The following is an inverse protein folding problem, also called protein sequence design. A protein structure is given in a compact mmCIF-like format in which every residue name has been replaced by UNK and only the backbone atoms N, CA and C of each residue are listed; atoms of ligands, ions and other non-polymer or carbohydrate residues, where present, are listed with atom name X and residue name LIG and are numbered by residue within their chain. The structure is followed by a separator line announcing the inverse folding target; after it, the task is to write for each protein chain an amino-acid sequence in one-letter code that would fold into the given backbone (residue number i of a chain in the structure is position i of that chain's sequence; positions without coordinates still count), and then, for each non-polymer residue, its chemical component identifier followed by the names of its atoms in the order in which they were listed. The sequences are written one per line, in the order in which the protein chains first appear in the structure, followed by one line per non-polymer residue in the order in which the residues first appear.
data_IF_167304184328
#
_entry.id   IF_167304184328
#
_cell.length_a   1.000
_cell.length_b   1.000
_cell.length_c   1.000
_cell.angle_alpha   90.00
_cell.angle_beta   90.00
_cell.angle_gamma   90.00
#
_symmetry.space_group_name_H-M   'P 1'
#
loop_
_entity.id
_entity.type
_entity.pdbx_description
1 polymer ?
#
# COMPACT_ATOMS: atom_id res chain seq x y z
N UNK A 1 -16.83 -19.04 13.81
CA UNK A 1 -16.95 -19.11 12.39
C UNK A 1 -16.08 -17.84 12.05
N UNK A 2 -15.70 -18.29 10.92
CA UNK A 2 -14.79 -17.08 9.83
C UNK A 2 -15.84 -16.41 8.85
N UNK A 3 -16.25 -14.88 9.60
CA UNK A 3 -16.83 -14.03 8.98
C UNK A 3 -16.59 -13.30 7.79
N UNK A 4 -15.77 -13.85 7.25
CA UNK A 4 -14.53 -13.23 6.70
C UNK A 4 -15.29 -13.46 5.00
N UNK A 5 -15.91 -12.73 4.17
CA UNK A 5 -16.30 -12.82 2.32
C UNK A 5 -15.05 -13.09 1.67
N UNK A 6 -15.03 -13.97 0.66
CA UNK A 6 -14.28 -14.08 -0.50
C UNK A 6 -14.08 -12.46 -0.90
N UNK A 7 -13.09 -11.70 -1.64
CA UNK A 7 -13.36 -10.96 -3.09
C UNK A 7 -13.27 -11.99 -4.30
N UNK A 8 -14.21 -11.32 -5.43
CA UNK A 8 -14.22 -12.03 -6.57
C UNK A 8 -12.75 -11.93 -7.02
N UNK A 9 -11.77 -11.03 -6.87
CA UNK A 9 -10.71 -11.53 -7.49
C UNK A 9 -9.57 -10.98 -6.50
N UNK A 10 -8.60 -11.31 -6.05
CA UNK A 10 -7.82 -11.34 -5.50
C UNK A 10 -7.17 -10.45 -5.06
N UNK A 11 -6.80 -8.95 -4.29
CA UNK A 11 -6.32 -7.97 -3.58
C UNK A 11 -4.99 -8.47 -3.53
N UNK A 12 -3.80 -8.00 -4.28
CA UNK A 12 -2.91 -8.14 -4.74
C UNK A 12 -2.19 -6.57 -3.59
N UNK A 13 -1.15 -7.43 -2.74
CA UNK A 13 -0.02 -5.93 -2.66
C UNK A 13 1.00 -5.51 -4.01
N UNK A 14 1.38 -4.37 -3.85
CA UNK A 14 2.52 -3.79 -4.37
C UNK A 14 3.55 -4.19 -3.69
N UNK A 15 4.38 -4.52 -5.03
CA UNK A 15 6.02 -5.10 -4.79
C UNK A 15 6.63 -3.03 -4.58
N UNK A 16 7.82 -3.47 -3.43
CA UNK A 16 8.16 -2.04 -2.84
C UNK A 16 9.41 -1.95 -3.31
N UNK A 17 9.66 -0.64 -3.94
CA UNK A 17 10.82 -0.64 -4.80
C UNK A 17 11.78 0.71 -3.94
N UNK A 18 13.03 0.95 -2.84
CA UNK A 18 13.28 2.64 -2.93
C UNK A 18 13.87 3.21 -3.85
N UNK A 19 13.96 4.54 -3.85
CA UNK A 19 14.60 5.16 -4.80
C UNK A 19 16.06 5.09 -5.22
N UNK A 20 17.16 4.67 -4.32
CA UNK A 20 17.98 4.38 -4.63
C UNK A 20 18.62 2.87 -4.83
N UNK A 21 17.39 2.11 -5.04
CA UNK A 21 17.48 0.55 -5.76
C UNK A 21 17.23 0.97 -7.40
N UNK A 22 15.96 1.95 -7.44
CA UNK A 22 16.04 2.28 -9.16
C UNK A 22 16.76 1.96 -10.07
N UNK A 23 17.98 3.06 -9.56
CA UNK A 23 19.20 2.85 -10.42
C UNK A 23 20.05 1.81 -10.93
N UNK A 24 19.93 0.68 -10.48
CA UNK A 24 20.40 -0.70 -10.24
C UNK A 24 19.45 -1.96 -11.11
N UNK A 25 18.34 -1.86 -10.70
CA UNK A 25 17.05 -2.79 -10.88
C UNK A 25 16.01 -1.78 -12.16
N UNK A 26 15.39 -1.94 -13.25
CA UNK A 26 14.25 -1.97 -14.08
C UNK A 26 13.64 -2.83 -13.33
N UNK A 27 12.49 -2.55 -12.78
CA UNK A 27 11.61 -4.32 -12.45
C UNK A 27 10.51 -4.43 -14.00
N UNK A 28 10.13 -3.73 -14.85
CA UNK A 28 10.18 -3.96 -16.00
C UNK A 28 11.05 -4.19 -17.38
N UNK A 29 12.21 -4.92 -16.86
CA UNK A 29 13.49 -5.13 -17.86
C UNK A 29 13.16 -4.32 -18.83
N UNK A 30 13.45 -2.78 -19.53
CA UNK A 30 13.15 -1.94 -20.17
C UNK A 30 12.37 -2.11 -21.10
N UNK A 31 11.08 -2.46 -20.92
CA UNK A 31 9.88 -1.87 -21.39
C UNK A 31 9.64 -1.34 -21.98
N UNK A 32 9.72 -0.79 -23.34
CA UNK A 32 9.03 0.13 -24.23
C UNK A 32 7.78 0.95 -24.04
N UNK A 33 6.97 0.06 -23.73
CA UNK A 33 5.77 1.15 -23.65
C UNK A 33 5.42 2.10 -22.67
N UNK A 34 3.70 2.31 -23.12
CA UNK A 34 3.45 3.11 -21.63
C UNK A 34 3.63 2.81 -20.48
N UNK A 35 4.15 3.99 -19.39
CA UNK A 35 4.17 3.03 -17.77
C UNK A 35 3.15 4.26 -17.15
N UNK A 36 2.32 4.28 -16.42
CA UNK A 36 1.66 5.22 -16.02
C UNK A 36 2.10 5.18 -14.20
N UNK A 37 2.31 6.52 -14.27
CA UNK A 37 2.35 7.37 -12.69
C UNK A 37 1.54 7.59 -12.13
N UNK A 38 1.48 7.18 -10.55
CA UNK A 38 -0.17 7.80 -9.69
C UNK A 38 0.55 7.75 -8.29
N UNK A 39 -0.39 8.87 -7.63
CA UNK A 39 0.11 8.48 -6.02
C UNK A 39 -0.37 7.21 -5.40
N UNK A 40 0.42 6.67 -4.67
CA UNK A 40 -0.30 5.66 -3.79
C UNK A 40 -0.67 6.34 -2.48
N UNK A 41 -1.78 6.20 -2.37
CA UNK A 41 -2.64 6.75 -1.14
C UNK A 41 -2.07 5.88 0.20
N UNK A 42 -2.30 6.69 0.81
CA UNK A 42 -1.92 6.05 2.33
C UNK A 42 -3.20 6.05 3.15
N UNK A 43 -4.06 4.68 3.09
CA UNK A 43 -5.56 4.72 4.15
C UNK A 43 -5.69 3.17 4.07
N UNK A 44 -6.68 2.66 3.75
CA UNK A 44 -6.98 1.20 3.71
C UNK A 44 -7.90 0.83 2.26
N UNK A 45 -7.27 0.13 1.96
CA UNK A 45 -7.49 -0.61 0.64
C UNK A 45 -8.93 -1.22 0.45
N UNK A 46 -9.95 -1.16 -0.34
CA UNK A 46 -11.37 -1.90 0.07
C UNK A 46 -11.48 -2.28 -1.60
N UNK A 47 -12.11 -3.40 -1.55
CA UNK A 47 -12.90 -3.97 -2.54
C UNK A 47 -14.91 -4.11 -2.98
N UNK A 48 -14.97 -3.11 -4.53
CA UNK A 48 -16.18 -2.95 -4.42
C UNK A 48 -17.06 -4.23 -5.44
N UNK A 49 -17.69 -4.53 -5.26
CA UNK A 49 -18.62 -5.99 -6.47
C UNK A 49 -20.10 -5.00 -6.75
N UNK A 50 -19.66 -4.85 -8.43
CA UNK A 50 -20.96 -4.61 -8.83
C UNK A 50 -20.97 -5.64 -9.43
N UNK A 51 -22.80 -5.69 -9.44
CA UNK A 51 -23.33 -7.02 -10.17
C UNK A 51 -25.03 -6.42 -11.32
N UNK A 52 -24.45 -6.12 -12.53
CA UNK A 52 -25.35 -5.93 -14.06
C UNK A 52 -25.01 -4.50 -13.42
N UNK A 53 -24.08 -3.59 -13.21
CA UNK A 53 -23.38 -2.20 -12.79
C UNK A 53 -24.59 -1.71 -12.00
N UNK A 54 -24.41 -2.35 -10.92
CA UNK A 54 -25.49 -2.35 -9.59
C UNK A 54 -24.32 -2.67 -8.13
N UNK A 55 -24.20 -1.55 -7.56
CA UNK A 55 -23.26 -1.57 -6.32
C UNK A 55 -24.07 -3.05 -5.34
N UNK A 56 -23.13 -3.64 -4.91
CA UNK A 56 -23.93 -4.83 -4.07
C UNK A 56 -22.82 -4.76 -2.52
N UNK A 57 -21.63 -4.74 -2.62
CA UNK A 57 -21.16 -5.34 -1.58
C UNK A 57 -20.01 -5.07 -1.59
N UNK A 58 -19.28 -4.41 -0.16
CA UNK A 58 -17.48 -3.77 -0.51
C UNK A 58 -17.14 -4.57 1.09
N UNK A 59 -15.74 -4.70 0.82
CA UNK A 59 -15.27 -5.82 1.69
C UNK A 59 -13.68 -5.10 1.89
N UNK A 60 -13.33 -4.90 3.13
CA UNK A 60 -12.05 -4.42 3.80
C UNK A 60 -10.55 -5.82 2.50
N UNK A 61 -9.65 -5.07 2.44
CA UNK A 61 -8.57 -6.11 2.24
C UNK A 61 -8.31 -7.59 2.81
N UNK A 62 -8.31 -7.42 3.83
CA UNK A 62 -8.23 -8.44 4.80
C UNK A 62 -6.81 -9.15 4.13
N UNK A 63 -6.46 -10.48 3.93
CA UNK A 63 -5.66 -10.94 3.16
C UNK A 63 -5.46 -11.19 1.95
N UNK A 64 -6.37 -10.55 1.55
CA UNK A 64 -5.93 -10.30 -0.19
C UNK A 64 -7.23 -11.28 -0.87
N UNK A 65 -7.73 -11.95 -0.07
CA UNK A 65 -8.38 -13.20 -0.59
C UNK A 65 -9.92 -13.31 0.23
N UNK A 66 -9.70 -13.04 1.39
CA UNK A 66 -10.93 -12.35 2.08
C UNK A 66 -10.82 -11.13 3.10
N UNK A 67 -12.07 -11.11 2.91
CA UNK A 67 -12.31 -9.31 3.88
C UNK A 67 -13.49 -9.45 5.03
N UNK A 68 -13.54 -8.49 5.81
CA UNK A 68 -14.93 -7.60 6.45
C UNK A 68 -15.40 -7.14 5.33
N UNK A 69 -16.93 -7.51 5.32
CA UNK A 69 -18.56 -6.86 5.22
C UNK A 69 -18.40 -5.67 5.64
N UNK A 70 -18.10 -4.59 4.66
CA UNK A 70 -18.64 -2.75 5.36
C UNK A 70 -19.68 -2.37 4.17
N UNK A 71 -20.68 -3.35 3.70
CA UNK A 71 -20.83 -2.82 2.57
C UNK A 71 -21.77 -1.12 3.13
N UNK A 72 -22.57 -1.32 4.16
CA UNK A 72 -23.40 -0.27 5.17
C UNK A 72 -22.80 1.02 4.69
N UNK A 73 -21.15 0.77 5.55
CA UNK A 73 -20.06 2.12 5.24
C UNK A 73 -20.10 2.72 3.72
N UNK A 74 -19.51 1.38 3.25
CA UNK A 74 -18.88 2.41 1.76
C UNK A 74 -19.90 2.86 1.26
N UNK A 75 -21.50 2.06 0.67
CA UNK A 75 -22.43 2.32 -0.20
C UNK A 75 -22.46 4.18 0.21
N UNK A 76 -22.40 5.11 1.41
CA UNK A 76 -22.20 6.50 1.36
C UNK A 76 -21.29 6.63 0.56
N UNK A 77 -19.88 6.65 0.14
CA UNK A 77 -19.04 7.15 -0.43
C UNK A 77 -18.86 6.90 -1.91
N UNK A 78 -19.83 5.56 -2.21
CA UNK A 78 -19.43 5.22 -4.29
C UNK A 78 -20.59 5.32 -4.46
N UNK A 79 -20.76 5.42 -6.36
CA UNK A 79 -21.71 4.87 -7.33
C UNK A 79 -22.53 4.18 -6.92
N UNK A 80 -23.90 4.26 -6.64
CA UNK A 80 -24.84 2.98 -6.93
C UNK A 80 -24.80 2.21 -8.05
N UNK A 81 -24.43 3.16 -9.32
CA UNK A 81 -24.80 2.37 -10.31
C UNK A 81 -23.24 3.10 -11.08
N UNK A 82 -22.87 2.24 -12.35
CA UNK A 82 -21.98 2.13 -12.98
C UNK A 82 -23.19 3.12 -14.25
N UNK A 83 -21.86 3.39 -15.19
CA UNK A 83 -22.69 4.65 -16.38
C UNK A 83 -23.01 3.12 -17.29
N UNK A 84 -22.75 2.48 -17.90
CA UNK A 84 -23.02 1.42 -18.39
C UNK A 84 -22.32 0.08 -17.71
N UNK A 85 -23.08 -0.64 -17.82
CA UNK A 85 -22.63 -2.20 -17.38
C UNK A 85 -22.39 -3.09 -18.68
N UNK A 86 -21.16 -3.24 -19.28
CA UNK A 86 -20.38 -4.22 -20.17
C UNK A 86 -20.75 -5.45 -19.55
N UNK A 87 -20.06 -5.95 -18.12
CA UNK A 87 -19.51 -7.16 -17.80
C UNK A 87 -20.46 -7.17 -16.90
N UNK A 88 -21.22 -8.59 -16.53
CA UNK A 88 -22.42 -9.07 -15.40
C UNK A 88 -21.74 -9.27 -13.89
N UNK A 89 -19.99 -9.03 -13.66
CA UNK A 89 -19.53 -9.08 -12.59
C UNK A 89 -18.24 -7.67 -12.85
N UNK A 90 -18.15 -6.95 -12.08
CA UNK A 90 -17.07 -6.10 -12.12
C UNK A 90 -16.52 -5.94 -10.23
N UNK A 91 -15.77 -6.19 -10.01
CA UNK A 91 -14.89 -5.47 -9.23
C UNK A 91 -14.08 -4.14 -9.12
N UNK A 92 -14.26 -2.98 -8.23
CA UNK A 92 -13.71 -2.14 -8.73
C UNK A 92 -12.73 -2.31 -7.48
N UNK A 93 -11.66 -1.69 -7.18
CA UNK A 93 -10.45 -1.45 -6.25
C UNK A 93 -10.23 -0.41 -5.81
N UNK A 94 -9.93 -0.04 -4.71
CA UNK A 94 -9.66 1.49 -4.17
C UNK A 94 -9.06 1.61 -2.97
N UNK A 95 -8.83 2.97 -2.50
CA UNK A 95 -8.13 3.03 -0.95
C UNK A 95 -9.43 4.55 -0.77
N UNK A 96 -9.62 3.56 0.60
CA UNK A 96 -10.60 4.81 1.72
C UNK A 96 -9.43 5.89 2.27
N UNK A 97 -9.56 6.93 2.48
CA UNK A 97 -8.33 8.01 2.76
C UNK A 97 -9.29 9.13 3.30
N UNK A 98 -8.18 9.90 4.75
CA UNK A 98 -8.57 10.84 5.09
C UNK A 98 -8.01 11.90 5.00
N UNK A 99 -8.11 13.52 4.76
CA UNK A 99 -7.10 14.78 4.82
C UNK A 99 -5.63 14.72 5.61
N UNK A 100 -4.81 14.62 4.97
CA UNK A 100 -3.87 14.39 5.35
C UNK A 100 -3.83 15.83 6.79
N UNK A 101 -4.32 16.70 6.80
CA UNK A 101 -5.00 17.40 7.92
C UNK A 101 -5.42 17.42 9.13
N UNK A 102 -5.68 15.99 9.03
CA UNK A 102 -5.84 14.86 10.37
C UNK A 102 -4.84 14.01 10.98
N UNK A 103 -4.69 14.22 12.35
CA UNK A 103 -3.74 13.71 12.83
C UNK A 103 -3.42 12.04 12.58
N UNK A 104 -2.83 11.09 12.19
CA UNK A 104 -2.77 10.44 12.18
C UNK A 104 -3.92 9.43 10.83
N UNK A 105 -3.60 10.23 9.47
CA UNK A 105 -4.82 9.90 8.61
C UNK A 105 -4.73 9.02 8.49
N UNK A 106 -3.87 8.06 8.24
CA UNK A 106 -4.05 6.56 7.96
C UNK A 106 -5.04 5.78 8.86
N UNK A 107 -4.22 6.19 10.23
CA UNK A 107 -5.06 4.91 11.09
C UNK A 107 -6.57 5.64 11.34
N UNK A 108 -7.13 6.88 11.05
CA UNK A 108 -8.28 7.25 11.10
C UNK A 108 -9.16 6.74 9.95
N UNK A 109 -8.74 6.80 8.68
CA UNK A 109 -9.34 6.24 7.69
C UNK A 109 -9.78 4.36 8.05
N UNK A 110 -8.43 3.75 8.48
CA UNK A 110 -8.52 2.28 8.71
C UNK A 110 -9.45 2.21 9.93
N UNK A 111 -9.58 2.79 10.89
CA UNK A 111 -10.21 2.76 12.23
C UNK A 111 -11.52 2.61 11.56
N UNK A 112 -11.85 3.84 10.64
CA UNK A 112 -13.37 4.02 10.27
C UNK A 112 -13.98 2.34 9.37
N UNK A 113 -13.26 2.02 9.07
CA UNK A 113 -13.78 0.64 8.54
C UNK A 113 -14.52 -0.20 9.58
N UNK A 114 -14.09 -0.39 10.55
CA UNK A 114 -13.98 -0.98 12.02
C UNK A 114 -15.69 -0.52 12.84
N UNK A 115 -15.83 0.64 12.62
CA UNK A 115 -16.94 1.53 13.37
C UNK A 115 -17.95 0.53 13.18
N UNK A 116 -18.94 0.38 14.84
CA UNK A 116 -20.23 -0.35 14.72
C UNK A 116 -21.32 0.44 14.04
N UNK A 117 -21.13 1.65 14.24
CA UNK A 117 -22.14 2.86 13.91
C UNK A 117 -21.91 3.20 12.07
N UNK A 118 -22.78 3.11 11.15
CA UNK A 118 -22.94 3.78 10.01
C UNK A 118 -22.84 5.50 10.29
N UNK A 119 -23.97 5.54 11.06
CA UNK A 119 -24.18 6.79 11.65
C UNK A 119 -22.65 7.54 11.31
N UNK A 120 -21.74 7.14 13.07
CA UNK A 120 -20.16 7.99 12.89
C UNK A 120 -19.57 7.50 12.21
N UNK A 121 -19.92 6.71 10.82
CA UNK A 121 -19.54 6.31 9.69
C UNK A 121 -19.20 7.80 9.22
N UNK A 122 -20.62 8.18 8.79
CA UNK A 122 -20.96 9.19 7.87
C UNK A 122 -20.50 10.50 8.30
N UNK A 123 -20.14 10.60 9.45
CA UNK A 123 -19.48 11.89 10.29
C UNK A 123 -18.08 11.94 10.14
N UNK A 124 -17.23 10.94 9.63
CA UNK A 124 -16.03 10.71 9.12
C UNK A 124 -15.67 11.79 8.38
N UNK A 125 -14.25 12.40 7.79
CA UNK A 125 -13.89 12.79 6.44
C UNK A 125 -13.08 11.84 6.01
N UNK A 126 -14.05 11.59 4.91
CA UNK A 126 -13.53 9.83 4.09
C UNK A 126 -14.11 10.01 2.82
N UNK A 127 -13.03 9.76 1.86
CA UNK A 127 -13.43 9.70 0.19
C UNK A 127 -12.75 7.99 -0.24
N UNK A 128 -13.55 7.65 -0.91
CA UNK A 128 -12.78 6.19 -1.86
C UNK A 128 -12.09 7.05 -3.19
N UNK A 129 -11.10 6.31 -3.47
CA UNK A 129 -10.48 6.66 -4.59
C UNK A 129 -10.22 5.26 -5.38
N UNK A 130 -10.46 5.11 -6.26
CA UNK A 130 -10.63 3.94 -7.56
C UNK A 130 -8.69 4.00 -8.23
N UNK A 131 -8.34 2.86 -7.85
CA UNK A 131 -7.15 2.67 -8.96
C UNK A 131 -7.38 1.26 -9.63
N UNK A 132 -8.87 0.47 -9.82
CA UNK A 132 -8.32 -0.70 -10.22
C UNK A 132 -9.90 -1.13 -10.87
N UNK A 133 -10.00 -1.97 -12.21
CA UNK A 133 -11.13 -2.70 -12.27
C UNK A 133 -10.68 -4.03 -12.92
N UNK A 134 -11.48 -4.62 -12.09
CA UNK A 134 -11.80 -6.29 -12.83
C UNK A 134 -13.35 -6.88 -13.03
N UNK A 135 -13.32 -7.79 -13.74
CA UNK A 135 -12.15 -8.14 -14.83
C UNK A 135 -12.50 -6.64 -15.43
N UNK A 136 -11.27 -5.83 -16.50
CA UNK A 136 -11.41 -5.35 -17.58
C UNK A 136 -12.06 -5.24 -19.26
N UNK A 137 -12.58 -5.13 -19.61
CA UNK A 137 -12.99 -4.82 -20.96
C UNK A 137 -12.02 -4.15 -22.07
N UNK A 138 -11.35 -3.30 -21.33
CA UNK A 138 -10.84 -1.96 -22.13
C UNK A 138 -8.98 -2.44 -22.35
N UNK A 139 -8.73 -2.23 -23.51
CA UNK A 139 -7.05 -2.38 -23.22
C UNK A 139 -5.94 -1.85 -22.46
N UNK A 140 -6.57 -0.80 -22.01
CA UNK A 140 -5.27 -0.20 -21.42
C UNK A 140 -6.07 0.37 -19.80
N UNK A 141 -5.13 0.33 -18.74
CA UNK A 141 -5.61 0.61 -17.39
C UNK A 141 -6.05 1.98 -17.54
N UNK A 142 -5.83 2.82 -18.00
CA UNK A 142 -6.15 4.35 -18.30
C UNK A 142 -7.75 4.39 -18.54
N UNK A 143 -8.00 3.33 -19.95
CA UNK A 143 -9.25 3.48 -20.01
C UNK A 143 -10.46 3.25 -18.90
N UNK A 144 -9.75 2.28 -17.98
CA UNK A 144 -10.71 1.70 -16.88
C UNK A 144 -10.82 3.15 -15.48
N UNK A 145 -10.10 3.49 -15.96
CA UNK A 145 -9.86 4.70 -15.03
C UNK A 145 -11.06 6.04 -15.28
N UNK A 146 -10.93 5.97 -16.50
CA UNK A 146 -12.12 7.04 -17.14
C UNK A 146 -13.27 6.57 -17.55
N UNK A 147 -13.37 5.86 -17.76
CA UNK A 147 -15.18 4.41 -17.24
C UNK A 147 -15.15 4.81 -16.16
N UNK A 148 -14.42 4.44 -15.11
CA UNK A 148 -14.67 4.74 -13.24
C UNK A 148 -15.03 6.07 -13.02
N UNK A 149 -14.21 6.96 -13.82
CA UNK A 149 -14.61 9.03 -13.10
C UNK A 149 -15.94 9.18 -14.03
N UNK A 150 -16.15 8.60 -15.42
CA UNK A 150 -16.95 8.80 -16.09
C UNK A 150 -18.46 8.44 -15.02
N UNK A 151 -18.72 6.96 -14.41
CA UNK A 151 -19.50 6.40 -13.53
C UNK A 151 -19.36 7.45 -12.13
N UNK A 152 -18.80 8.43 -11.84
CA UNK A 152 -18.82 9.09 -10.86
C UNK A 152 -18.01 8.54 -9.72
N UNK A 153 -16.92 7.81 -10.01
CA UNK A 153 -15.66 7.31 -8.90
C UNK A 153 -14.64 9.09 -9.05
N UNK A 154 -13.86 9.47 -7.63
CA UNK A 154 -12.71 9.30 -7.59
C UNK A 154 -11.90 8.26 -7.84
N UNK A 155 -10.90 8.90 -9.14
CA UNK A 155 -9.82 8.11 -9.01
C UNK A 155 -8.31 8.01 -9.16
N UNK A 156 -7.55 7.71 -9.15
CA UNK A 156 -6.07 7.99 -8.91
C UNK A 156 -5.34 8.92 -10.60
N UNK A 157 -5.85 8.79 -10.96
CA UNK A 157 -5.91 9.84 -12.41
C UNK A 157 -6.15 11.14 -12.76
N UNK A 158 -7.44 11.27 -11.85
CA UNK A 158 -7.63 13.04 -12.01
C UNK A 158 -7.81 13.84 -11.53
N UNK A 159 -6.54 13.88 -10.20
CA UNK A 159 -5.56 14.58 -9.97
C UNK A 159 -4.29 13.89 -8.40
N UNK A 160 -3.74 14.86 -8.51
CA UNK A 160 -2.21 14.35 -7.72
C UNK A 160 -2.67 14.09 -6.46
N UNK A 161 -4.14 14.18 -6.10
CA UNK A 161 -4.41 14.34 -4.17
C UNK A 161 -3.33 14.43 -3.38
N UNK A 162 -2.93 15.99 -3.58
CA UNK A 162 -1.80 16.58 -2.73
C UNK A 162 -2.69 16.52 -1.34
N UNK A 163 -3.94 16.50 -0.89
CA UNK A 163 -4.46 16.56 0.28
C UNK A 163 -4.86 15.69 0.88
N UNK A 164 -4.35 14.46 0.42
CA UNK A 164 -4.14 13.35 1.13
C UNK A 164 -2.82 12.75 1.81
N UNK A 165 -2.80 12.08 2.13
CA UNK A 165 -1.12 11.38 2.75
C UNK A 165 -1.07 9.94 1.65
N UNK A 166 0.21 10.07 1.31
CA UNK A 166 1.05 9.03 0.19
C UNK A 166 2.44 8.35 1.12
N UNK A 167 2.40 7.06 0.35
CA UNK A 167 3.85 7.15 1.29
C UNK A 167 4.84 6.57 -0.39
N UNK A 168 4.42 7.32 -1.49
CA UNK A 168 5.59 6.99 -2.65
C UNK A 168 4.58 7.59 -3.79
N UNK A 169 4.64 6.82 -4.79
CA UNK A 169 4.14 6.71 -6.37
C UNK A 169 3.93 5.26 -6.80
N UNK A 170 3.13 4.97 -7.74
CA UNK A 170 3.10 3.86 -8.56
C UNK A 170 3.23 4.21 -9.52
N UNK A 171 4.20 3.03 -10.10
CA UNK A 171 4.33 2.79 -11.29
C UNK A 171 3.41 1.28 -12.32
N UNK A 172 2.75 1.72 -13.03
CA UNK A 172 2.02 0.77 -13.96
C UNK A 172 1.98 0.47 -15.15
N UNK A 173 2.32 -0.86 -15.83
CA UNK A 173 2.07 -0.65 -17.18
C UNK A 173 0.75 -0.76 -17.43
N UNK A 174 0.57 0.77 -18.43
CA UNK A 174 -0.68 0.68 -18.98
C UNK A 174 -1.58 -0.58 -20.06
N UNK A 175 -0.87 -0.75 -20.74
CA UNK A 175 -1.40 -2.39 -21.52
C UNK A 175 -2.04 -3.07 -20.35
N UNK A 176 -3.12 -3.89 -20.52
CA UNK A 176 -3.43 -4.83 -19.76
C UNK A 176 -2.87 -6.33 -20.13
N UNK A 177 -2.63 -6.10 -21.57
CA UNK A 177 -2.03 -7.74 -22.32
C UNK A 177 -0.47 -7.63 -21.37
N UNK A 178 0.20 -6.38 -21.87
CA UNK A 178 1.62 -6.53 -21.00
C UNK A 178 1.76 -7.03 -19.55
N UNK A 179 0.56 -5.86 -18.63
CA UNK A 179 0.91 -6.53 -17.41
C UNK A 179 0.37 -7.76 -17.15
N UNK A 180 -1.04 -8.54 -17.39
CA UNK A 180 -1.33 -9.86 -17.51
C UNK A 180 0.12 -11.18 -17.71
N UNK A 181 1.16 -10.73 -19.06
CA UNK A 181 1.76 -11.48 -19.35
C UNK A 181 2.97 -11.41 -18.73
N UNK A 182 3.24 -10.62 -17.76
CA UNK A 182 4.18 -10.49 -16.67
C UNK A 182 3.69 -11.34 -15.28
N UNK A 183 2.58 -11.73 -15.31
CA UNK A 183 1.96 -12.46 -14.35
C UNK A 183 2.16 -11.93 -12.56
N UNK A 184 2.18 -12.70 -12.01
CA UNK A 184 2.12 -12.48 -10.28
C UNK A 184 3.20 -13.53 -9.77
N UNK A 185 3.90 -13.00 -8.81
CA UNK A 185 4.43 -13.52 -7.17
C UNK A 185 3.23 -13.97 -6.54
N UNK A 186 3.79 -14.98 -5.85
CA UNK A 186 2.77 -15.03 -4.35
C UNK A 186 1.91 -13.97 -4.05
N UNK A 187 2.28 -12.70 -3.97
CA UNK A 187 2.31 -11.64 -3.22
C UNK A 187 1.57 -10.23 -3.94
N UNK A 188 2.11 -10.13 -5.32
CA UNK A 188 2.09 -9.10 -6.15
C UNK A 188 2.17 -9.43 -7.46
N UNK A 189 1.64 -8.24 -8.04
CA UNK A 189 1.89 -8.15 -10.00
C UNK A 189 3.24 -7.97 -10.20
N UNK A 190 3.81 -8.56 -11.13
CA UNK A 190 5.31 -7.87 -12.01
C UNK A 190 4.80 -6.70 -12.61
N UNK A 191 3.34 -6.52 -13.38
CA UNK A 191 3.85 -5.13 -14.14
C UNK A 191 3.38 -3.92 -13.44
N UNK A 192 3.55 -3.77 -12.00
CA UNK A 192 3.81 -2.57 -11.32
C UNK A 192 3.92 -2.85 -9.62
N UNK A 193 4.70 -1.51 -9.57
CA UNK A 193 5.49 -1.56 -8.26
C UNK A 193 5.20 -0.11 -7.66
N UNK A 194 5.71 -0.17 -6.19
CA UNK A 194 5.27 1.67 -5.27
C UNK A 194 6.54 1.55 -4.98
N UNK A 195 6.84 2.75 -5.59
CA UNK A 195 8.86 3.60 -5.53
C UNK A 195 8.13 4.34 -4.01
N UNK A 196 9.03 3.60 -3.28
CA UNK A 196 9.22 4.70 -2.33
C UNK A 196 10.59 5.60 -2.17
N UNK A 197 10.17 6.64 -1.49
CA UNK A 197 11.24 7.54 -1.23
C UNK A 197 12.24 7.17 -0.39
N UNK A 198 13.30 7.49 -0.34
CA UNK A 198 14.52 7.38 1.37
C UNK A 198 13.72 8.19 1.78
N UNK A 199 13.35 8.15 3.08
CA UNK A 199 13.14 9.21 4.08
C UNK A 199 14.41 9.48 4.86
N UNK A 200 14.98 10.90 5.18
CA UNK A 200 16.41 11.02 5.63
C UNK A 200 16.11 10.53 6.86
N UNK A 201 16.89 9.14 7.43
CA UNK A 201 17.31 8.83 8.95
C UNK A 201 17.39 10.05 9.88
N UNK A 202 17.77 9.12 10.82
CA UNK A 202 17.97 9.95 12.39
C UNK A 202 19.22 9.77 12.83
N UNK A 203 20.00 10.18 12.79
CA UNK A 203 21.70 9.91 13.58
C UNK A 203 21.34 9.40 14.76
N UNK A 204 22.46 8.24 14.94
CA UNK A 204 22.43 7.23 16.59
C UNK A 204 23.60 6.86 16.73
N UNK A 205 23.62 6.27 18.15
CA UNK A 205 24.87 5.55 18.08
C UNK A 205 24.63 4.06 18.27
N UNK A 206 25.26 3.20 17.42
CA UNK A 206 25.58 1.60 17.52
C UNK A 206 26.18 1.43 19.01
N UNK A 207 24.95 0.93 20.58
CA UNK A 207 25.68 0.41 21.52
C UNK A 207 26.00 -1.18 21.65
N UNK A 208 25.33 -1.48 21.17
CA UNK A 208 25.72 -3.51 20.72
C UNK A 208 24.63 -3.75 19.85
N UNK A 209 24.82 -5.44 19.14
CA UNK A 209 23.95 -6.21 19.01
C UNK A 209 24.16 -7.55 19.64
N UNK A 210 22.73 -7.46 19.54
CA UNK A 210 22.32 -8.92 20.28
C UNK A 210 21.56 -9.70 19.20
N UNK A 211 21.72 -11.15 19.45
CA UNK A 211 21.23 -12.44 18.55
C UNK A 211 20.17 -12.65 19.59
N UNK A 212 19.16 -12.56 18.77
CA UNK A 212 17.67 -13.42 19.26
C UNK A 212 17.55 -14.57 18.75
N UNK A 213 16.81 -15.52 18.83
CA UNK A 213 16.56 -16.75 18.61
C UNK A 213 14.85 -16.73 18.18
N UNK A 214 14.39 -16.48 16.95
CA UNK A 214 13.07 -16.69 16.97
C UNK A 214 12.39 -18.29 16.92
N UNK A 215 10.60 -17.54 17.03
CA UNK A 215 10.23 -18.95 17.09
C UNK A 215 10.59 -20.24 16.20
N UNK A 216 10.67 -19.69 15.41
CA UNK A 216 11.02 -20.64 13.95
C UNK A 216 12.84 -21.36 14.20
N UNK A 217 13.59 -20.78 15.43
CA UNK A 217 14.93 -21.56 15.65
C UNK A 217 15.63 -20.39 14.61
N UNK A 218 15.75 -19.91 13.93
CA UNK A 218 16.46 -18.60 13.34
C UNK A 218 16.64 -17.44 14.16
N UNK A 219 18.11 -17.59 13.83
CA UNK A 219 18.85 -16.91 14.90
C UNK A 219 18.72 -15.20 14.17
N UNK A 220 18.67 -14.10 14.34
CA UNK A 220 18.54 -12.79 13.96
C UNK A 220 19.08 -11.77 15.13
N UNK A 221 20.13 -10.65 14.35
CA UNK A 221 20.57 -9.87 15.10
C UNK A 221 19.88 -8.54 15.37
N UNK A 222 19.47 -7.97 16.43
CA UNK A 222 19.01 -6.54 16.56
C UNK A 222 20.17 -5.80 17.29
N UNK A 223 20.22 -4.17 16.65
CA UNK A 223 21.16 -3.35 17.03
C UNK A 223 20.03 -2.83 18.25
N UNK A 224 20.98 -2.29 18.99
CA UNK A 224 20.91 -1.67 20.69
C UNK A 224 21.16 -0.12 20.49
N UNK A 225 20.29 0.88 20.15
CA UNK A 225 20.71 2.08 19.85
C UNK A 225 20.82 3.08 20.93
N UNK A 226 21.34 3.91 20.92
CA UNK A 226 21.00 5.69 21.85
C UNK A 226 19.74 5.52 21.56
N UNK A 227 19.06 5.59 22.21
CA UNK A 227 17.78 6.04 22.25
C UNK A 227 17.37 7.57 21.83
N UNK A 228 16.84 7.41 20.96
CA UNK A 228 16.17 8.78 19.63
C UNK A 228 14.91 8.61 19.52
N UNK A 229 14.45 9.77 19.14
CA UNK A 229 12.88 9.98 18.78
C UNK A 229 12.85 9.92 17.09
N UNK A 230 12.06 9.36 16.45
CA UNK A 230 11.57 8.92 15.27
C UNK A 230 10.41 9.21 15.07
N UNK A 231 10.14 10.21 13.87
CA UNK A 231 8.25 9.72 13.52
C UNK A 231 7.36 10.37 15.28
N UNK A 232 7.57 10.88 16.35
CA UNK A 232 7.04 10.60 17.42
C UNK A 232 6.99 9.77 18.01
N UNK A 233 8.26 8.72 18.03
CA UNK A 233 8.26 7.40 18.69
C UNK A 233 9.88 7.57 19.08
N UNK A 234 10.20 6.94 20.36
CA UNK A 234 11.35 6.87 20.44
C UNK A 234 11.78 5.53 20.54
N UNK A 235 12.86 5.08 19.47
CA UNK A 235 13.01 4.01 19.05
C UNK A 235 15.14 3.75 19.72
N UNK A 236 14.99 2.74 20.40
CA UNK A 236 16.28 1.78 20.88
C UNK A 236 16.48 0.77 20.22
N UNK A 237 16.09 0.30 19.57
CA UNK A 237 16.26 -1.29 18.69
C UNK A 237 15.61 -0.62 17.11
N UNK A 238 16.56 -1.33 16.13
CA UNK A 238 16.55 -1.49 14.90
C UNK A 238 17.40 -3.20 14.92
N UNK A 239 16.23 -3.82 13.52
CA UNK A 239 16.89 -5.10 13.00
C UNK A 239 17.91 -4.75 11.90
N UNK A 240 19.25 -5.83 11.98
CA UNK A 240 19.99 -6.22 11.20
C UNK A 240 19.90 -7.49 10.30
N UNK A 241 18.81 -7.69 9.79
CA UNK A 241 18.37 -8.95 8.94
C UNK A 241 19.43 -10.05 9.49
N UNK A 242 20.72 -9.87 9.24
CA UNK A 242 21.92 -11.00 9.01
C UNK A 242 22.91 -10.83 9.21
N UNK A 243 24.49 -12.00 9.54
CA UNK A 243 25.46 -11.34 9.44
C UNK A 243 25.75 -10.75 8.40
N UNK A 244 25.82 -11.24 7.28
CA UNK A 244 25.94 -10.61 5.69
C UNK A 244 25.89 -8.78 5.68
N UNK A 245 24.31 -8.43 6.07
CA UNK A 245 23.71 -7.11 6.41
C UNK A 245 24.89 -6.18 7.22
N UNK A 246 24.97 -6.78 8.39
CA UNK A 246 26.01 -5.95 9.22
C UNK A 246 27.62 -5.76 8.34
N UNK A 247 27.83 -6.98 7.69
CA UNK A 247 29.24 -6.78 6.86
C UNK A 247 29.01 -5.56 6.41
N UNK A 248 28.12 -5.83 5.17
CA UNK A 248 27.81 -4.73 4.21
C UNK A 248 28.18 -3.41 4.54
N UNK A 249 26.96 -3.13 6.04
CA UNK A 249 27.75 -1.84 6.12
C UNK A 249 28.70 -1.60 7.02
N UNK A 250 29.02 -2.25 7.08
CA UNK A 250 30.71 -2.21 8.06
C UNK A 250 30.39 -1.49 9.33
N UNK A 251 29.59 -2.23 9.92
CA UNK A 251 28.81 -1.81 12.13
C UNK A 251 29.84 -2.46 12.24
N UNK A 252 30.23 -1.25 13.52
CA UNK A 252 31.40 -1.84 14.74
C UNK A 252 30.61 -1.30 15.83
N UNK A 253 30.23 -1.62 16.92
CA UNK A 253 30.13 -1.18 18.04
C UNK A 253 30.89 0.29 18.61
N UNK A 254 29.71 1.35 18.82
CA UNK A 254 30.40 2.34 19.25
C UNK A 254 30.02 3.38 18.11
N UNK A 255 29.99 2.67 16.39
CA UNK A 255 29.78 3.33 15.28
C UNK A 255 28.24 4.68 15.51
N UNK A 256 28.66 5.28 14.58
CA UNK A 256 27.20 6.45 14.21
C UNK A 256 26.72 5.90 13.17
N UNK A 257 25.02 5.70 13.10
CA UNK A 257 24.44 5.04 12.29
C UNK A 257 23.28 6.10 12.03
N UNK A 258 22.66 5.70 10.75
CA UNK A 258 21.05 6.63 10.34
C UNK A 258 20.26 5.49 10.34
N UNK A 259 19.57 5.68 11.16
CA UNK A 259 18.28 4.94 11.45
C UNK A 259 16.72 5.49 11.00
N UNK A 260 16.06 4.81 10.41
CA UNK A 260 14.75 5.34 9.40
C UNK A 260 13.84 4.15 10.23
N UNK A 261 12.56 4.48 9.83
CA UNK A 261 11.29 3.94 10.14
C UNK A 261 10.35 4.20 9.24
N UNK A 262 10.72 4.08 8.07
CA UNK A 262 9.52 4.60 7.03
C UNK A 262 8.01 3.03 6.96
N UNK A 263 7.58 3.75 7.49
CA UNK A 263 5.93 2.60 7.24
C UNK A 263 5.92 1.09 7.68
N UNK A 264 7.43 0.91 8.63
CA UNK A 264 7.78 -0.15 9.36
C UNK A 264 7.51 -0.26 10.48
N UNK A 265 7.22 -1.32 11.55
CA UNK A 265 6.96 -1.28 12.93
C UNK A 265 8.52 -1.56 13.27
N UNK A 266 9.04 -1.86 12.83
CA UNK A 266 10.15 -2.43 13.15
C UNK A 266 11.55 -1.19 12.32
N UNK A 267 12.40 -0.25 13.48
CA UNK A 267 13.02 0.31 12.79
C UNK A 267 14.39 -0.34 11.91
N UNK A 268 14.90 0.19 11.12
CA UNK A 268 16.46 0.13 10.13
C UNK A 268 17.16 0.62 10.13
N UNK A 269 18.60 -0.04 10.55
CA UNK A 269 19.75 0.60 10.17
C UNK A 269 20.37 0.88 8.45
N UNK A 270 20.26 2.10 7.53
CA UNK A 270 20.34 2.35 6.29
C UNK A 270 21.83 2.10 6.06
N UNK A 271 22.70 3.16 6.95
CA UNK A 271 24.37 3.10 6.52
C UNK A 271 24.47 3.49 8.11
N UNK A 272 26.05 3.10 7.98
CA UNK A 272 27.18 4.10 8.88
C UNK A 272 27.23 5.01 8.46
N UNK A 273 27.35 6.67 9.53
CA UNK A 273 28.16 7.52 9.16
C UNK A 273 29.34 7.76 9.55
#
# INVERSE_FOLDING_TARGET
SDNRVPHMYQMYSLQKVFSNEVSTKDPFNNYKGTVIVSPKLDGAAVSLLYVEGQFLRALTRGDGKKGLDITSHIETLVPQYLKDSVQNITQITGEVVAPKTIKNARNYAAGALNLKSTDEFRQRQLRFIAYGLQESWNEEWTDDMTFLSDSGFDTVTVSNWTQYPDDGVVFRINSHKEFNSRGYTSHHPRGAYALKQIQAGVETTLLDVVWNVGKSGVVAPVAHLEPVEIDGAMVSKATLHNMRYISDLDLEIGCQVEVIRSGEIIPRIVRRL
#
